data_IF_330813678417
#
_entry.id   IF_330813678417
#
_cell.length_a   1.000
_cell.length_b   1.000
_cell.length_c   1.000
_cell.angle_alpha   90.00
_cell.angle_beta   90.00
_cell.angle_gamma   90.00
#
_symmetry.space_group_name_H-M   'P 1'
#
loop_
_entity.id
_entity.type
_entity.pdbx_description
1 polymer ?
#
# COMPACT_ATOMS: atom_id res chain seq x y z
N UNK A 1 15.06 32.16 44.84
CA UNK A 1 14.99 30.84 43.57
C UNK A 1 16.40 31.01 42.48
N UNK A 2 17.59 30.07 42.41
CA UNK A 2 18.53 30.47 41.93
C UNK A 2 18.60 29.85 41.02
N UNK A 3 19.36 30.78 40.49
CA UNK A 3 19.25 29.92 38.18
C UNK A 3 19.96 28.81 38.35
N UNK A 4 20.49 28.29 38.80
CA UNK A 4 20.70 26.64 38.86
C UNK A 4 19.46 26.03 39.02
N UNK A 5 18.27 25.82 39.94
CA UNK A 5 17.01 25.46 39.67
C UNK A 5 16.44 25.42 38.73
N UNK A 6 15.83 26.60 38.01
CA UNK A 6 15.54 26.56 36.41
C UNK A 6 16.31 26.19 35.33
N UNK A 7 17.76 25.98 35.04
CA UNK A 7 18.41 25.40 34.45
C UNK A 7 18.45 23.91 34.47
N UNK A 8 18.33 23.16 35.36
CA UNK A 8 17.61 21.86 36.22
C UNK A 8 16.38 21.42 35.71
N UNK A 9 15.83 22.34 35.72
CA UNK A 9 13.96 22.01 35.25
C UNK A 9 13.93 22.16 34.03
N UNK A 10 14.87 22.98 33.40
CA UNK A 10 14.93 22.68 31.33
C UNK A 10 15.31 21.62 31.49
N UNK A 11 16.58 21.13 32.00
CA UNK A 11 17.02 20.06 31.70
C UNK A 11 16.62 18.89 31.99
N UNK A 12 15.44 18.78 32.83
CA UNK A 12 14.66 17.60 32.99
C UNK A 12 13.62 17.63 32.66
N UNK A 13 13.16 18.99 32.22
CA UNK A 13 12.08 19.03 30.66
C UNK A 13 12.03 18.19 29.08
N UNK A 14 13.43 18.72 29.14
CA UNK A 14 13.99 18.57 27.44
C UNK A 14 14.11 16.63 27.80
N UNK A 15 14.53 16.35 29.00
CA UNK A 15 14.80 14.67 29.12
C UNK A 15 13.51 13.99 29.05
N UNK A 16 12.58 14.63 29.68
CA UNK A 16 10.82 14.54 29.41
C UNK A 16 10.13 13.97 28.02
N UNK A 17 10.44 15.41 27.47
CA UNK A 17 10.27 15.33 25.84
C UNK A 17 10.65 14.73 25.16
N UNK A 18 11.82 13.56 25.22
CA UNK A 18 12.85 13.19 25.06
C UNK A 18 11.94 11.25 24.07
N UNK A 19 11.27 11.44 25.46
CA UNK A 19 10.02 9.73 25.20
C UNK A 19 9.52 9.93 24.25
N UNK A 20 9.61 10.16 23.05
CA UNK A 20 9.15 9.94 21.43
C UNK A 20 8.85 8.34 21.56
N UNK A 21 7.86 8.19 22.11
CA UNK A 21 7.67 6.82 21.85
C UNK A 21 7.79 6.39 20.46
N UNK A 22 8.93 6.11 19.85
CA UNK A 22 8.87 5.15 18.62
C UNK A 22 8.21 3.60 18.84
N UNK A 23 7.31 3.84 18.42
CA UNK A 23 6.15 2.66 17.67
C UNK A 23 6.76 2.17 17.13
N UNK A 24 7.37 0.85 18.35
CA UNK A 24 7.76 -0.28 18.00
C UNK A 24 7.12 -0.77 16.68
N UNK A 25 7.85 -1.29 15.53
CA UNK A 25 7.58 -1.99 14.67
C UNK A 25 7.04 -3.51 15.15
N UNK A 26 5.50 -3.38 15.02
CA UNK A 26 5.34 -4.54 14.95
C UNK A 26 5.90 -6.17 15.06
N UNK A 27 6.63 -6.81 16.35
CA UNK A 27 7.15 -8.28 16.02
C UNK A 27 6.96 -9.28 14.46
N UNK A 28 7.68 -9.68 14.19
CA UNK A 28 7.28 -10.65 13.47
C UNK A 28 5.84 -11.35 13.84
N UNK A 29 5.75 -12.10 15.15
CA UNK A 29 5.07 -12.75 15.40
C UNK A 29 3.80 -12.53 15.62
N UNK A 30 3.43 -10.91 16.20
CA UNK A 30 2.73 -10.26 15.99
C UNK A 30 1.77 -9.89 14.62
N UNK A 31 2.80 -9.93 13.41
CA UNK A 31 2.31 -9.90 12.23
C UNK A 31 1.80 -11.10 11.53
N UNK A 32 2.20 -11.76 12.29
CA UNK A 32 1.72 -13.46 11.75
C UNK A 32 0.03 -14.05 12.46
N UNK A 33 0.31 -13.98 13.61
CA UNK A 33 -0.84 -13.51 14.67
C UNK A 33 -2.12 -12.69 13.75
N UNK A 34 -1.58 -11.64 13.34
CA UNK A 34 -2.95 -10.66 12.65
C UNK A 34 -3.30 -10.87 11.10
N UNK A 35 -2.01 -11.80 10.26
CA UNK A 35 -2.51 -11.97 8.96
C UNK A 35 -3.12 -13.53 9.60
N UNK A 36 -2.91 -14.46 9.92
CA UNK A 36 -3.77 -15.89 10.73
C UNK A 36 -5.39 -15.41 11.22
N UNK A 37 -5.39 -14.40 11.85
CA UNK A 37 -6.80 -14.12 12.34
C UNK A 37 -7.77 -13.11 11.38
N UNK A 38 -6.44 -12.45 10.01
CA UNK A 38 -7.96 -12.26 8.79
C UNK A 38 -7.95 -13.16 7.93
N UNK A 39 -6.84 -14.36 7.68
CA UNK A 39 -7.36 -14.97 7.00
C UNK A 39 -8.68 -16.53 7.54
N UNK A 40 -8.93 -16.49 8.90
CA UNK A 40 -9.60 -16.86 9.33
C UNK A 40 -10.92 -16.31 9.26
N UNK A 41 -11.28 -15.24 8.88
CA UNK A 41 -12.33 -14.23 8.72
C UNK A 41 -12.82 -14.29 7.18
N UNK A 42 -11.91 -14.72 6.66
CA UNK A 42 -12.28 -14.56 5.23
C UNK A 42 -12.45 -15.79 4.07
N UNK A 43 -13.95 -15.33 3.57
CA UNK A 43 -14.29 -16.77 2.38
C UNK A 43 -13.37 -16.33 1.61
N UNK A 44 -13.36 -17.90 0.91
CA UNK A 44 -12.70 -18.44 -0.43
C UNK A 44 -12.48 -17.55 -1.53
N UNK A 45 -13.59 -16.62 -1.61
CA UNK A 45 -13.27 -16.30 -2.70
C UNK A 45 -12.69 -14.58 -2.65
N UNK A 46 -12.89 -14.04 -1.03
CA UNK A 46 -12.07 -13.25 -0.97
C UNK A 46 -10.85 -13.48 -0.91
N UNK A 47 -10.11 -14.87 -0.52
CA UNK A 47 -9.11 -15.26 -0.73
C UNK A 47 -8.60 -15.57 -1.98
N UNK A 48 -9.25 -15.99 -2.87
CA UNK A 48 -8.69 -15.71 -4.51
C UNK A 48 -9.05 -14.40 -4.67
N UNK A 49 -9.84 -13.40 -4.12
CA UNK A 49 -9.88 -11.76 -4.48
C UNK A 49 -8.39 -11.12 -3.99
N UNK A 50 -7.79 -11.79 -3.26
CA UNK A 50 -6.55 -11.49 -2.91
C UNK A 50 -5.30 -11.09 -3.83
N UNK A 51 -5.30 -12.69 -4.56
CA UNK A 51 -4.47 -12.95 -5.42
C UNK A 51 -5.24 -12.11 -7.14
N UNK A 52 -6.06 -11.57 -7.19
CA UNK A 52 -6.34 -10.99 -8.13
C UNK A 52 -6.04 -9.22 -8.46
N UNK A 53 -5.51 -9.25 -9.70
CA UNK A 53 -5.11 -8.07 -9.99
C UNK A 53 -5.45 -7.20 -11.17
N UNK A 54 -6.48 -6.94 -11.18
CA UNK A 54 -6.96 -6.43 -13.02
C UNK A 54 -6.40 -5.00 -12.99
N UNK A 55 -6.41 -4.61 -14.47
CA UNK A 55 -5.94 -3.41 -15.78
C UNK A 55 -7.30 -2.82 -15.26
N UNK A 56 -7.38 -1.42 -14.95
CA UNK A 56 -8.02 -0.44 -15.17
C UNK A 56 -7.36 0.74 -15.64
N UNK A 57 -6.27 0.92 -15.97
CA UNK A 57 -5.48 2.29 -16.13
C UNK A 57 -6.49 2.87 -17.69
N UNK A 58 -5.66 3.74 -18.22
CA UNK A 58 -6.17 4.28 -19.42
C UNK A 58 -5.07 3.99 -20.52
N UNK A 59 -4.28 3.38 -20.45
CA UNK A 59 -3.25 2.64 -21.10
C UNK A 59 -3.68 1.06 -21.35
N UNK A 60 -4.10 0.79 -22.63
CA UNK A 60 -4.59 -0.31 -23.25
C UNK A 60 -2.83 -0.98 -23.57
N UNK A 61 -2.09 -2.13 -22.66
CA UNK A 61 -1.17 -2.64 -22.79
C UNK A 61 -1.42 -4.33 -23.03
N UNK A 62 -2.50 -4.95 -24.25
CA UNK A 62 -3.09 -5.62 -24.71
C UNK A 62 -3.94 -6.89 -23.69
N UNK A 63 -4.26 -6.12 -22.46
CA UNK A 63 -5.01 -6.87 -21.62
C UNK A 63 -6.62 -6.33 -21.36
N UNK A 64 -7.18 -7.20 -21.36
CA UNK A 64 -8.90 -7.26 -21.69
C UNK A 64 -9.22 -6.73 -19.99
N UNK A 65 -10.21 -5.57 -20.30
CA UNK A 65 -10.06 -4.73 -19.71
C UNK A 65 -11.31 -5.62 -18.62
N UNK A 66 -11.36 -5.51 -16.83
CA UNK A 66 -12.19 -5.73 -16.54
C UNK A 66 -13.37 -5.18 -16.54
N UNK A 67 -14.34 -5.36 -16.65
CA UNK A 67 -15.87 -5.02 -15.92
C UNK A 67 -16.57 -4.71 -14.88
N UNK A 68 -16.75 -3.66 -13.85
CA UNK A 68 -17.06 -3.90 -12.87
C UNK A 68 -16.25 -3.80 -11.60
N UNK A 69 -15.41 -3.02 -11.49
CA UNK A 69 -13.42 -3.24 -10.95
C UNK A 69 -15.03 -2.61 -9.35
N UNK A 70 -14.95 -1.65 -9.64
CA UNK A 70 -16.00 -1.08 -8.16
C UNK A 70 -16.90 -2.43 -7.24
N UNK A 71 -17.62 -3.17 -7.93
CA UNK A 71 -18.70 -4.06 -7.18
C UNK A 71 -17.56 -5.36 -7.02
N UNK A 72 -16.25 -5.63 -8.26
CA UNK A 72 -15.64 -6.42 -7.44
C UNK A 72 -14.73 -6.43 -6.11
N UNK A 73 -14.44 -4.55 -5.52
CA UNK A 73 -13.72 -4.53 -4.72
C UNK A 73 -14.33 -4.07 -3.63
N UNK A 74 -15.68 -4.43 -3.66
CA UNK A 74 -17.09 -4.01 -2.54
C UNK A 74 -17.14 -5.69 -2.03
N UNK A 75 -16.88 -6.64 -3.09
CA UNK A 75 -17.12 -7.77 -2.66
C UNK A 75 -15.75 -8.71 -2.01
N UNK A 76 -14.92 -7.92 -1.96
CA UNK A 76 -13.50 -8.38 -1.47
C UNK A 76 -12.80 -9.52 -2.59
N UNK A 77 -13.09 -9.23 -4.09
CA UNK A 77 -12.59 -9.96 -5.32
C UNK A 77 -11.29 -9.20 -5.98
N UNK A 78 -10.88 -8.53 -5.51
CA UNK A 78 -9.71 -8.11 -5.82
C UNK A 78 -8.48 -7.53 -5.00
N UNK A 79 -7.44 -7.83 -5.14
CA UNK A 79 -6.35 -7.13 -4.25
C UNK A 79 -5.56 -5.94 -4.40
N UNK A 80 -5.65 -6.41 -5.61
CA UNK A 80 -4.93 -5.02 -6.14
C UNK A 80 -5.58 -3.97 -7.73
N UNK A 81 -4.77 -3.33 -7.93
CA UNK A 81 -5.03 -2.68 -9.52
C UNK A 81 -3.92 -2.42 -10.23
N UNK A 82 -3.66 -2.55 -11.49
CA UNK A 82 -2.60 -2.29 -12.31
C UNK A 82 -3.01 -0.92 -13.16
N UNK A 83 -2.03 -0.73 -13.71
CA UNK A 83 -2.17 0.61 -14.49
C UNK A 83 -2.86 2.23 -13.85
N UNK A 84 -3.50 2.27 -12.73
CA UNK A 84 -4.41 3.64 -11.80
C UNK A 84 -3.28 4.59 -11.86
N UNK A 85 -3.23 5.29 -12.76
CA UNK A 85 -2.81 6.78 -12.52
C UNK A 85 -3.73 7.86 -11.85
N UNK A 86 -3.00 8.80 -10.97
CA UNK A 86 -3.44 10.10 -10.58
C UNK A 86 -3.69 9.34 -8.92
N UNK A 87 -3.41 10.49 -8.28
CA UNK A 87 -3.90 10.67 -6.83
C UNK A 87 -4.93 10.36 -6.43
N UNK A 88 -5.91 11.14 -6.35
CA UNK A 88 -7.31 11.25 -6.48
C UNK A 88 -7.79 9.85 -6.58
N UNK A 89 -7.96 9.78 -7.94
CA UNK A 89 -8.31 8.14 -8.64
C UNK A 89 -8.05 7.07 -7.58
N UNK A 90 -6.45 7.05 -7.31
CA UNK A 90 -6.16 6.25 -6.28
C UNK A 90 -6.41 6.57 -5.07
N UNK A 91 -6.67 7.11 -4.22
CA UNK A 91 -7.48 7.86 -3.21
C UNK A 91 -8.90 7.33 -3.09
N UNK A 92 -9.47 7.46 -3.96
CA UNK A 92 -10.85 7.09 -3.88
C UNK A 92 -11.15 5.89 -4.07
N UNK A 93 -10.66 4.98 -4.98
CA UNK A 93 -10.41 3.41 -4.88
C UNK A 93 -10.22 3.12 -3.94
N UNK A 94 -9.01 3.46 -3.19
CA UNK A 94 -8.74 2.92 -2.06
C UNK A 94 -9.71 3.17 -0.74
N UNK A 95 -10.35 4.28 -0.57
CA UNK A 95 -11.42 4.41 0.04
C UNK A 95 -12.50 3.65 0.21
N UNK A 96 -12.86 3.50 -1.40
CA UNK A 96 -13.66 2.51 -1.34
C UNK A 96 -13.92 0.64 -0.75
N UNK A 97 -12.31 0.79 -0.95
CA UNK A 97 -11.86 -0.50 -0.52
C UNK A 97 -11.59 -0.73 0.87
N UNK A 98 -11.37 -0.02 1.76
CA UNK A 98 -11.38 0.40 3.32
C UNK A 98 -12.61 0.44 3.67
N UNK A 99 -13.27 1.55 3.20
CA UNK A 99 -14.85 1.65 3.52
C UNK A 99 -15.86 0.90 3.29
N UNK A 100 -15.81 0.34 2.48
CA UNK A 100 -16.84 0.17 1.84
C UNK A 100 -16.83 -1.69 1.27
N UNK A 101 -16.11 -1.95 1.94
CA UNK A 101 -15.66 -3.88 2.11
C UNK A 101 -15.46 -4.37 2.81
N UNK A 102 -16.23 -5.31 3.15
CA UNK A 102 -16.46 -6.57 3.97
C UNK A 102 -15.13 -6.10 4.87
N UNK A 103 -14.11 -6.10 4.83
CA UNK A 103 -12.99 -6.71 5.91
C UNK A 103 -12.56 -5.22 5.56
N UNK A 104 -12.15 -4.43 5.14
CA UNK A 104 -11.61 -3.06 5.09
C UNK A 104 -10.28 -3.34 4.28
N UNK A 105 -9.77 -4.23 3.64
CA UNK A 105 -8.39 -4.74 3.08
C UNK A 105 -7.85 -3.63 2.27
N UNK A 106 -6.77 -3.31 2.42
CA UNK A 106 -6.54 -2.06 1.20
C UNK A 106 -6.10 -2.43 0.40
N UNK A 107 -5.94 -2.02 -1.31
CA UNK A 107 -5.30 -2.38 -2.13
C UNK A 107 -4.65 -2.26 -2.65
N UNK A 108 -3.32 -2.82 -3.03
CA UNK A 108 -1.70 -2.41 -3.94
C UNK A 108 -2.02 -2.10 -4.97
N UNK A 109 -1.23 -1.49 -5.42
CA UNK A 109 -1.48 0.10 -6.65
C UNK A 109 0.12 -0.92 -7.26
N UNK A 110 0.26 -1.54 -8.91
CA UNK A 110 0.91 -1.68 -9.70
C UNK A 110 0.83 -0.66 -10.56
N UNK A 111 2.01 -0.45 -11.44
CA UNK A 111 2.31 0.01 -12.97
C UNK A 111 2.96 -0.85 -13.34
N UNK A 112 3.03 -1.14 -15.00
CA UNK A 112 3.62 -1.75 -15.91
C UNK A 112 4.78 -0.48 -16.71
N UNK A 113 5.68 -0.07 -16.25
CA UNK A 113 6.45 0.25 -16.42
C UNK A 113 8.34 -0.34 -17.41
N UNK A 114 8.05 -1.21 -17.64
CA UNK A 114 9.08 -2.04 -18.05
C UNK A 114 10.61 -1.23 -19.24
N UNK A 115 9.74 -0.52 -19.68
CA UNK A 115 11.04 0.42 -20.22
C UNK A 115 10.89 2.14 -20.26
N UNK A 116 10.10 2.57 -18.82
CA UNK A 116 9.85 3.86 -18.45
C UNK A 116 8.57 4.29 -18.17
N UNK A 117 8.28 5.47 -17.57
CA UNK A 117 6.51 5.75 -17.23
C UNK A 117 6.52 7.21 -18.44
N UNK A 118 7.16 8.19 -17.86
CA UNK A 118 6.92 9.39 -18.99
C UNK A 118 8.32 9.94 -19.52
N UNK A 119 9.57 9.16 -19.08
CA UNK A 119 10.56 9.12 -19.55
C UNK A 119 10.83 7.66 -20.06
N UNK A 120 11.16 7.63 -21.51
CA UNK A 120 11.13 6.47 -22.04
C UNK A 120 12.31 5.79 -22.09
N UNK A 121 12.48 4.61 -22.01
CA UNK A 121 14.33 4.34 -21.65
C UNK A 121 14.15 2.87 -22.92
N UNK A 122 15.11 2.48 -23.26
CA UNK A 122 15.30 1.29 -24.28
C UNK A 122 14.88 -0.21 -23.23
N UNK A 123 14.02 -0.99 -23.97
CA UNK A 123 13.59 -2.35 -23.28
C UNK A 123 14.52 -3.05 -22.72
N UNK A 124 14.21 -3.73 -21.84
CA UNK A 124 15.38 -4.53 -21.23
C UNK A 124 16.10 -5.19 -22.07
N UNK A 125 15.74 -5.89 -22.87
CA UNK A 125 16.39 -6.42 -23.93
C UNK A 125 17.40 -5.62 -24.65
N UNK A 126 17.04 -4.38 -25.29
CA UNK A 126 18.08 -3.64 -25.70
C UNK A 126 18.93 -3.33 -24.87
N UNK A 127 18.63 -2.80 -23.45
CA UNK A 127 19.77 -2.92 -21.99
C UNK A 127 20.85 -3.88 -21.84
N UNK A 128 19.78 -5.07 -21.91
CA UNK A 128 21.34 -5.75 -22.14
C UNK A 128 22.03 -6.48 -23.61
N UNK A 129 22.22 -5.55 -24.42
CA UNK A 129 23.23 -5.40 -25.16
C UNK A 129 23.97 -4.40 -25.06
N UNK A 130 24.38 -3.94 -23.59
CA UNK A 130 25.09 -2.96 -23.56
C UNK A 130 26.26 -3.62 -22.22
N UNK A 131 27.44 -3.90 -22.21
CA UNK A 131 28.09 -4.19 -21.96
C UNK A 131 28.72 -2.99 -20.72
N UNK A 132 27.73 -1.47 -20.38
CA UNK A 132 27.79 -1.12 -19.36
C UNK A 132 27.08 -1.80 -18.04
#
# INVERSE_FOLDING_TARGET
>A
MSKVIKKLSILFAIVLSGTISVQAQKSPQDMNRFIDALMKKMTVDEKIGQLNLPVTGDITTGQAKSSDIAGKIKRGEVGGLFNLKGVEKIRDVQKLAVENSRLGIPLLFGMDVIHGYETIFPIPLGLSCTWD
#
